data_IF_328610367121
#
_entry.id   IF_328610367121
#
_cell.length_a   1.000
_cell.length_b   1.000
_cell.length_c   1.000
_cell.angle_alpha   90.00
_cell.angle_beta   90.00
_cell.angle_gamma   90.00
#
_symmetry.space_group_name_H-M   'P 1'
#
loop_
_entity.id
_entity.type
_entity.pdbx_description
1 polymer ?
#
# COMPACT_ATOMS: atom_id res chain seq x y z
N UNK A 1 0.62 0.86 -50.68
CA UNK A 1 -0.42 0.41 -49.15
C UNK A 1 0.62 0.00 -47.94
N UNK A 2 0.03 1.14 -47.41
CA UNK A 2 0.20 1.57 -45.80
C UNK A 2 0.04 0.55 -44.99
N UNK A 3 0.34 -0.19 -44.46
CA UNK A 3 -0.35 -1.34 -42.99
C UNK A 3 0.02 -0.82 -42.07
N UNK A 4 -1.13 -0.42 -41.62
CA UNK A 4 -1.31 0.11 -40.09
C UNK A 4 -1.04 -1.06 -39.24
N UNK A 5 -0.50 -1.09 -38.39
CA UNK A 5 -0.25 -1.60 -37.22
C UNK A 5 -0.69 -1.00 -36.04
N UNK A 6 -2.02 -2.13 -35.92
CA UNK A 6 -2.68 -1.85 -34.57
C UNK A 6 -1.92 -2.65 -33.72
N UNK A 7 -1.48 -1.33 -32.57
CA UNK A 7 -0.93 -2.03 -31.81
C UNK A 7 -1.54 -2.78 -30.53
N UNK A 8 -1.52 -3.90 -30.70
CA UNK A 8 -2.44 -4.83 -29.55
C UNK A 8 -2.67 -4.16 -28.15
N UNK A 9 -3.93 -3.63 -28.12
CA UNK A 9 -4.36 -3.18 -26.63
C UNK A 9 -4.33 -4.44 -25.76
N UNK A 10 -3.52 -4.44 -24.90
CA UNK A 10 -3.28 -5.26 -23.89
C UNK A 10 -4.42 -5.37 -22.76
N UNK A 11 -5.69 -6.25 -22.79
CA UNK A 11 -6.51 -6.34 -22.24
C UNK A 11 -5.51 -6.81 -20.68
N UNK A 12 -5.91 -5.95 -19.79
CA UNK A 12 -4.98 -6.55 -18.89
C UNK A 12 -6.09 -7.42 -18.44
N UNK A 13 -5.23 -8.45 -17.59
CA UNK A 13 -6.21 -9.94 -17.17
C UNK A 13 -7.06 -9.09 -15.78
N UNK A 14 -8.09 -9.40 -15.26
CA UNK A 14 -8.66 -8.91 -14.03
C UNK A 14 -7.89 -9.20 -13.04
N UNK A 15 -7.03 -10.39 -12.93
CA UNK A 15 -5.94 -10.37 -11.75
C UNK A 15 -5.14 -9.40 -11.53
N UNK A 16 -4.47 -8.77 -12.86
CA UNK A 16 -3.31 -7.72 -13.43
C UNK A 16 -4.46 -6.12 -12.60
N UNK A 17 -5.94 -5.80 -13.13
CA UNK A 17 -6.15 -4.79 -12.56
C UNK A 17 -6.45 -4.75 -10.93
N UNK A 18 -6.73 -5.99 -10.50
CA UNK A 18 -6.27 -6.13 -8.98
C UNK A 18 -5.21 -5.80 -8.03
N UNK A 19 -4.57 -6.63 -8.67
CA UNK A 19 -3.07 -6.63 -8.35
C UNK A 19 -2.60 -5.44 -8.19
N UNK A 20 -2.33 -4.80 -9.46
CA UNK A 20 -1.54 -2.85 -9.58
C UNK A 20 -2.61 -2.08 -8.25
N UNK A 21 -3.49 -2.41 -7.92
CA UNK A 21 -4.55 -1.71 -6.61
C UNK A 21 -4.22 -1.87 -5.89
N UNK A 22 -3.68 -3.53 -5.17
CA UNK A 22 -3.22 -3.92 -3.80
C UNK A 22 -1.70 -3.04 -3.38
N UNK A 23 -1.37 -3.26 -4.71
CA UNK A 23 0.41 -3.07 -4.69
C UNK A 23 0.31 -0.95 -4.71
N UNK A 24 -0.11 -1.03 -5.41
CA UNK A 24 -0.92 0.44 -4.97
C UNK A 24 -0.98 1.14 -3.96
N UNK A 25 -2.42 0.42 -3.14
CA UNK A 25 -2.15 0.72 -2.05
C UNK A 25 -1.42 0.79 -0.74
N UNK A 26 -0.86 -0.08 -0.87
CA UNK A 26 0.67 -0.43 0.05
C UNK A 26 1.39 0.92 -0.13
N UNK A 27 2.35 1.17 -1.83
CA UNK A 27 2.71 1.99 -2.18
C UNK A 27 2.62 3.99 -1.45
N UNK A 28 1.29 3.87 -1.77
CA UNK A 28 0.49 5.11 -1.63
C UNK A 28 0.13 5.26 0.01
N UNK A 29 0.15 4.24 0.69
CA UNK A 29 -0.21 4.85 2.17
C UNK A 29 1.46 4.94 3.17
N UNK A 30 2.71 3.73 2.71
CA UNK A 30 4.03 4.35 2.95
C UNK A 30 3.85 5.55 2.61
N UNK A 31 4.17 6.38 1.13
CA UNK A 31 4.49 7.16 1.11
C UNK A 31 3.77 8.32 1.74
N UNK A 32 2.11 8.06 1.90
CA UNK A 32 1.33 9.19 2.38
C UNK A 32 1.86 9.68 4.25
N UNK A 33 2.57 8.13 4.54
CA UNK A 33 2.53 8.20 5.62
C UNK A 33 4.12 9.28 6.37
N UNK A 34 3.34 10.15 7.04
CA UNK A 34 3.72 11.58 8.09
C UNK A 34 5.06 11.17 8.58
N UNK A 35 5.32 10.08 9.29
CA UNK A 35 6.74 9.49 9.48
C UNK A 35 7.57 8.55 8.75
N UNK A 36 6.82 8.34 7.31
CA UNK A 36 7.33 7.45 6.79
C UNK A 36 8.54 6.35 7.55
N UNK A 37 7.44 5.26 8.03
CA UNK A 37 7.88 4.50 8.84
C UNK A 37 8.55 3.41 8.18
N UNK A 38 8.29 2.79 6.95
CA UNK A 38 8.79 2.52 5.44
C UNK A 38 9.21 3.28 4.35
N UNK A 39 10.00 3.24 4.37
CA UNK A 39 10.63 4.25 3.42
C UNK A 39 10.36 3.30 1.59
N UNK A 40 9.50 4.04 0.98
CA UNK A 40 9.34 3.42 -0.28
C UNK A 40 10.55 3.46 -0.90
N UNK A 41 10.69 2.54 -2.36
CA UNK A 41 11.89 2.74 -2.69
C UNK A 41 11.25 2.65 -4.40
N UNK A 42 10.61 1.45 -4.65
CA UNK A 42 9.89 1.42 -5.81
C UNK A 42 8.56 0.45 -5.70
N UNK A 43 7.94 -0.11 -6.29
CA UNK A 43 6.89 -0.48 -6.54
C UNK A 43 6.86 -1.13 -7.74
N UNK A 44 6.48 -2.57 -8.23
CA UNK A 44 6.62 -3.66 -9.27
C UNK A 44 5.88 -4.66 -9.28
N UNK A 45 4.84 -4.49 -10.45
CA UNK A 45 3.82 -5.89 -10.99
C UNK A 45 4.15 -7.18 -11.01
N UNK A 46 5.91 -7.33 -10.69
CA UNK A 46 6.26 -8.56 -10.57
C UNK A 46 6.93 -8.56 -9.16
N UNK A 47 7.68 -7.77 -8.44
CA UNK A 47 7.99 -8.27 -7.56
C UNK A 47 7.52 -7.43 -5.94
N UNK A 48 6.38 -6.77 -6.14
CA UNK A 48 6.02 -5.94 -4.98
C UNK A 48 6.08 -4.82 -5.00
N UNK A 49 6.45 -4.45 -3.70
CA UNK A 49 6.97 -3.26 -3.04
C UNK A 49 8.18 -3.41 -2.60
N UNK A 50 8.60 -2.56 -2.65
CA UNK A 50 10.13 -2.40 -1.93
C UNK A 50 10.99 -1.40 -1.24
N UNK A 51 11.16 -1.44 -0.18
CA UNK A 51 11.88 -0.49 0.74
C UNK A 51 13.14 -0.44 0.83
N UNK A 52 13.56 0.67 1.20
CA UNK A 52 14.85 1.95 0.80
C UNK A 52 15.30 1.23 2.65
N UNK A 53 14.58 1.17 3.39
CA UNK A 53 14.81 1.52 4.81
C UNK A 53 13.43 1.03 5.37
N UNK A 54 13.88 0.26 6.04
CA UNK A 54 12.57 -0.70 7.42
C UNK A 54 13.19 -1.03 8.47
N UNK A 55 12.46 -0.22 9.58
CA UNK A 55 12.86 -0.70 10.89
C UNK A 55 13.08 -1.67 11.67
N UNK A 56 14.10 -2.34 12.39
CA UNK A 56 14.41 -3.22 12.74
C UNK A 56 13.44 -4.03 14.02
N UNK A 57 13.65 -5.05 13.83
CA UNK A 57 12.68 -5.63 15.06
C UNK A 57 13.25 -4.96 16.51
N UNK A 58 14.52 -4.63 17.00
CA UNK A 58 14.86 -4.23 18.79
C UNK A 58 14.28 -2.53 18.05
N UNK A 59 14.43 -2.41 17.23
CA UNK A 59 13.34 -0.34 17.17
C UNK A 59 12.00 -1.24 17.62
N UNK A 60 11.24 -2.05 16.65
CA UNK A 60 9.68 -2.30 16.82
C UNK A 60 9.48 -2.41 18.24
N UNK A 61 10.33 -3.65 18.77
CA UNK A 61 9.75 -3.87 20.21
C UNK A 61 10.33 -2.74 21.20
N UNK A 62 11.46 -1.63 21.12
CA UNK A 62 11.06 -0.61 21.95
C UNK A 62 10.17 0.60 22.16
N UNK A 63 9.52 0.33 20.32
CA UNK A 63 8.55 2.01 19.96
C UNK A 63 7.70 1.41 19.98
N UNK A 64 6.31 1.16 20.56
CA UNK A 64 4.77 1.08 20.33
C UNK A 64 4.40 1.43 19.00
N UNK A 65 4.49 2.69 19.17
CA UNK A 65 4.15 3.74 18.63
C UNK A 65 4.89 3.62 16.48
N UNK A 66 5.75 3.17 16.56
CA UNK A 66 6.64 2.80 15.04
C UNK A 66 5.98 1.15 15.17
N UNK A 67 5.86 0.66 15.69
CA UNK A 67 4.98 -0.55 15.74
C UNK A 67 4.15 -0.44 14.94
N UNK A 68 2.91 0.01 15.16
CA UNK A 68 1.61 0.47 14.99
C UNK A 68 1.80 1.25 13.44
N UNK A 69 2.68 2.06 13.23
CA UNK A 69 3.13 2.72 11.78
C UNK A 69 3.00 1.64 10.65
N UNK A 70 4.54 0.94 11.13
CA UNK A 70 4.76 -0.08 10.27
C UNK A 70 3.47 -1.34 9.90
N UNK A 71 2.70 -1.41 11.14
CA UNK A 71 1.50 -2.68 10.54
C UNK A 71 0.52 -2.22 9.67
N UNK A 72 0.00 -0.84 10.24
CA UNK A 72 -0.57 0.04 9.22
C UNK A 72 -0.11 0.15 7.59
N UNK A 73 0.57 0.39 7.51
CA UNK A 73 1.43 -0.07 6.10
C UNK A 73 1.27 -1.56 5.71
N UNK A 74 1.61 -2.15 6.65
CA UNK A 74 1.94 -3.92 6.17
C UNK A 74 0.34 -4.31 5.83
N UNK A 75 -0.45 -3.55 6.71
CA UNK A 75 -1.98 -4.16 6.51
C UNK A 75 -2.50 -3.45 5.39
N UNK A 76 -1.83 -2.59 4.16
CA UNK A 76 -2.51 -1.79 3.41
C UNK A 76 -3.29 -2.53 2.26
N UNK A 77 -2.15 -3.85 2.02
CA UNK A 77 -3.25 -4.37 0.62
C UNK A 77 -4.58 -5.77 1.04
N UNK A 78 -4.46 -6.18 2.33
CA UNK A 78 -5.69 -6.82 2.90
C UNK A 78 -6.94 -5.38 3.09
N UNK A 79 -6.60 -4.28 3.55
CA UNK A 79 -7.87 -3.25 3.32
C UNK A 79 -7.89 -2.93 2.63
N UNK A 80 -7.40 -3.09 1.38
CA UNK A 80 -7.53 -2.51 0.04
C UNK A 80 -8.57 -3.93 -0.62
N UNK A 81 -8.27 -4.86 -0.73
CA UNK A 81 -9.43 -5.97 -1.11
C UNK A 81 -10.11 -5.91 0.03
N UNK A 82 -10.62 -5.59 0.87
CA UNK A 82 -11.95 -5.11 1.49
C UNK A 82 -12.44 -3.86 0.63
N UNK A 83 -11.66 -3.08 0.69
CA UNK A 83 -12.52 -2.15 0.05
C UNK A 83 -12.65 -1.77 -1.65
N UNK A 84 -12.60 -2.99 -2.22
CA UNK A 84 -12.91 -3.19 -3.47
C UNK A 84 -13.54 -4.77 -3.54
N UNK A 85 -14.24 -4.52 -1.90
CA UNK A 85 -14.65 -6.30 -1.94
C UNK A 85 -14.85 -7.41 -2.45
N UNK A 86 -13.26 -7.63 -2.88
CA UNK A 86 -12.93 -8.82 -2.80
C UNK A 86 -11.89 -9.93 -2.33
N UNK A 87 -12.09 -10.92 -1.99
CA UNK A 87 -10.77 -11.93 -1.29
C UNK A 87 -9.21 -11.87 -2.05
N UNK A 88 -9.00 -10.82 -2.03
CA UNK A 88 -7.65 -10.57 -2.52
C UNK A 88 -6.42 -10.67 -1.76
N UNK A 89 -5.61 -12.10 -1.96
CA UNK A 89 -4.78 -12.74 -1.89
C UNK A 89 -3.17 -11.28 -2.11
N UNK A 90 -3.10 -11.15 -1.11
CA UNK A 90 -2.28 -10.00 -0.87
C UNK A 90 -0.41 -10.21 -2.08
N UNK A 91 -0.05 -9.43 -2.73
CA UNK A 91 0.88 -9.49 -3.77
C UNK A 91 2.50 -9.16 -2.86
N UNK A 92 3.48 -10.46 -3.79
CA UNK A 92 4.76 -10.32 -3.27
C UNK A 92 4.97 -10.69 -1.45
N UNK A 93 6.11 -10.26 -0.79
CA UNK A 93 6.69 -10.72 0.24
C UNK A 93 5.95 -9.54 1.37
N UNK A 94 4.79 -10.31 1.78
CA UNK A 94 4.15 -9.58 3.22
C UNK A 94 4.46 -9.97 4.27
N UNK A 95 4.53 -8.85 4.87
CA UNK A 95 4.87 -8.82 6.63
C UNK A 95 3.66 -9.04 7.49
N UNK A 96 4.07 -10.22 8.07
CA UNK A 96 2.55 -10.45 8.96
C UNK A 96 2.25 -9.21 9.87
N UNK A 97 1.05 -8.67 9.68
CA UNK A 97 0.55 -7.77 10.67
C UNK A 97 0.61 -7.74 12.44
N UNK A 98 0.32 -8.95 12.59
CA UNK A 98 -0.21 -9.76 13.72
C UNK A 98 1.27 -10.00 14.72
N UNK A 99 2.29 -10.43 13.47
CA UNK A 99 3.67 -10.42 14.27
C UNK A 99 4.27 -9.70 14.61
N UNK A 100 4.58 -8.12 13.90
CA UNK A 100 4.97 -6.95 13.61
C UNK A 100 3.83 -6.57 14.78
N UNK A 101 3.26 -6.41 15.17
CA UNK A 101 2.39 -5.87 16.28
C UNK A 101 2.98 -6.27 17.69
N UNK A 102 2.92 -7.96 17.63
CA UNK A 102 2.84 -8.69 19.06
C UNK A 102 4.69 -8.66 19.30
N UNK A 103 5.62 -7.60 18.60
CA UNK A 103 7.15 -7.88 18.81
C UNK A 103 6.63 -6.80 19.78
N UNK A 104 5.89 -5.34 19.89
CA UNK A 104 5.77 -4.21 20.83
C UNK A 104 4.65 -4.70 22.02
N UNK A 105 4.56 -5.76 21.67
CA UNK A 105 3.36 -5.79 23.26
C UNK A 105 3.85 -7.39 23.63
N UNK A 106 4.64 -6.64 24.76
CA UNK A 106 5.24 -7.68 25.92
C UNK A 106 4.71 -8.09 26.87
N UNK A 107 3.42 -7.42 27.36
CA UNK A 107 2.66 -7.64 28.81
C UNK A 107 1.57 -8.85 28.24
N UNK A 108 1.60 -9.50 29.22
CA UNK A 108 0.63 -11.05 28.49
C UNK A 108 -0.98 -10.77 28.56
N UNK A 109 -1.17 -9.15 29.28
CA UNK A 109 -2.40 -8.66 28.85
C UNK A 109 -3.04 -7.70 27.82
N UNK A 110 -1.50 -7.54 26.96
CA UNK A 110 -1.76 -6.59 25.60
C UNK A 110 -1.82 -7.29 24.57
N UNK A 111 -1.08 -8.70 25.06
CA UNK A 111 -0.90 -9.60 24.19
C UNK A 111 -2.60 -10.69 23.92
N UNK A 112 -3.23 -10.87 25.21
CA UNK A 112 -4.19 -11.23 25.09
C UNK A 112 -6.03 -10.49 24.28
N UNK A 113 -5.14 -9.06 24.25
CA UNK A 113 -5.92 -7.96 23.17
C UNK A 113 -5.75 -7.69 21.65
N UNK A 114 -4.66 -8.71 21.54
CA UNK A 114 -4.12 -8.55 20.14
C UNK A 114 -4.50 -8.44 19.18
N UNK A 115 -5.70 -9.38 19.11
CA UNK A 115 -6.20 -9.77 17.33
C UNK A 115 -7.37 -8.37 17.50
N UNK A 116 -8.03 -8.28 18.44
CA UNK A 116 -8.70 -6.58 18.54
C UNK A 116 -7.95 -5.95 18.26
N UNK A 117 -6.70 -5.41 18.75
CA UNK A 117 -5.81 -3.86 18.31
C UNK A 117 -5.36 -3.93 17.11
N UNK A 118 -5.16 -5.27 16.26
CA UNK A 118 -4.85 -5.37 14.93
C UNK A 118 -6.05 -4.74 14.27
N UNK A 119 -7.25 -5.41 14.18
CA UNK A 119 -8.93 -5.08 13.51
C UNK A 119 -8.75 -3.31 14.11
N UNK A 120 -8.57 -2.96 14.84
CA UNK A 120 -8.88 -1.41 14.86
C UNK A 120 -7.49 -0.61 13.90
N UNK A 121 -6.08 -0.93 13.80
CA UNK A 121 -5.35 -0.55 12.60
C UNK A 121 -6.02 -1.20 11.40
N UNK A 122 -6.17 -2.14 11.11
CA UNK A 122 -6.83 -2.78 9.79
C UNK A 122 -7.65 -1.53 9.63
N UNK A 123 -8.70 -1.41 10.19
CA UNK A 123 -10.06 -0.35 10.03
C UNK A 123 -9.36 1.05 9.98
N UNK A 124 -8.21 1.65 10.47
CA UNK A 124 -7.80 2.53 10.36
C UNK A 124 -7.09 2.59 8.85
N UNK A 125 -6.30 1.77 8.42
CA UNK A 125 -5.86 1.22 7.04
C UNK A 125 -6.90 1.86 5.78
N UNK A 126 -7.63 1.12 6.26
CA UNK A 126 -8.99 0.84 5.16
C UNK A 126 -9.36 2.29 5.43
N UNK A 127 -9.86 3.13 6.44
CA UNK A 127 -10.13 4.31 6.10
C UNK A 127 -9.27 5.48 5.28
N UNK A 128 -8.18 5.31 5.99
CA UNK A 128 -7.09 6.26 5.26
C UNK A 128 -7.04 6.02 3.63
N UNK A 129 -7.01 4.75 3.17
CA UNK A 129 -7.25 4.23 2.23
C UNK A 129 -8.25 5.05 0.88
N UNK A 130 -9.69 4.46 1.59
CA UNK A 130 -10.87 5.39 1.27
C UNK A 130 -10.55 6.88 0.89
N UNK A 131 -9.96 7.67 1.68
CA UNK A 131 -9.76 9.04 1.74
C UNK A 131 -8.98 9.45 0.43
N UNK A 132 -7.77 8.19 0.00
CA UNK A 132 -6.95 8.07 -0.39
C UNK A 132 -7.33 7.51 -2.02
N UNK A 133 -7.92 7.20 -2.42
CA UNK A 133 -8.24 6.36 -3.79
C UNK A 133 -8.48 6.39 -4.50
N UNK A 134 -8.47 7.57 -5.07
CA UNK A 134 -8.01 8.93 -6.33
C UNK A 134 -6.53 8.15 -6.27
N UNK A 135 -5.60 8.68 -5.53
CA UNK A 135 -4.06 8.18 -5.39
C UNK A 135 -3.91 6.89 -5.94
N UNK A 136 -4.58 6.41 -4.92
CA UNK A 136 -4.24 4.87 -5.65
C UNK A 136 -4.52 4.26 -6.70
N UNK A 137 -6.02 4.85 -7.46
CA UNK A 137 -5.94 4.43 -8.83
C UNK A 137 -5.23 5.38 -10.40
N UNK A 138 -4.75 6.13 -9.70
CA UNK A 138 -3.75 6.57 -10.82
C UNK A 138 -1.93 6.15 -10.25
N UNK A 139 -2.28 5.66 -9.03
CA UNK A 139 -0.49 5.01 -9.06
C UNK A 139 -0.86 3.36 -9.68
N UNK A 140 -1.82 3.09 -9.64
CA UNK A 140 -2.13 1.31 -10.11
C UNK A 140 -2.35 1.36 -11.93
N UNK A 141 -2.59 2.53 -12.26
CA UNK A 141 -2.86 3.37 -13.68
C UNK A 141 -1.27 3.24 -13.88
N UNK A 142 -0.54 4.33 -13.38
CA UNK A 142 0.94 3.86 -13.90
C UNK A 142 1.67 2.75 -13.83
N UNK A 143 1.55 1.83 -12.72
CA UNK A 143 1.83 0.78 -13.04
C UNK A 143 1.50 -0.69 -13.88
N UNK A 144 0.50 -0.36 -14.64
CA UNK A 144 0.00 -0.97 -15.96
C UNK A 144 0.21 -0.62 -16.72
N UNK A 145 0.88 0.50 -16.82
CA UNK A 145 1.42 1.05 -17.85
C UNK A 145 3.12 1.14 -18.18
N UNK A 146 3.43 0.75 -17.12
CA UNK A 146 4.90 0.62 -17.14
C UNK A 146 5.44 -0.42 -16.50
N UNK A 147 4.63 -1.32 -15.79
CA UNK A 147 5.50 -2.47 -14.87
C UNK A 147 5.86 -2.18 -13.61
N UNK A 148 6.82 -0.77 -13.38
CA UNK A 148 7.28 -0.93 -11.85
C UNK A 148 7.25 0.72 -12.42
N UNK A 149 7.14 1.29 -11.19
CA UNK A 149 7.43 2.65 -10.54
C UNK A 149 8.62 2.82 -9.37
N UNK A 150 9.30 4.18 -9.47
CA UNK A 150 10.25 4.49 -8.54
C UNK A 150 9.51 5.35 -7.20
N UNK A 151 10.33 5.72 -6.28
CA UNK A 151 9.10 6.86 -5.11
C UNK A 151 9.10 7.72 -5.92
N UNK A 152 10.09 8.45 -6.64
CA UNK A 152 9.56 10.03 -7.48
C UNK A 152 8.59 9.77 -8.70
N UNK A 153 7.86 9.00 -8.98
CA UNK A 153 7.20 8.48 -9.81
C UNK A 153 6.03 8.55 -9.23
N UNK A 154 5.89 7.86 -7.75
CA UNK A 154 4.77 7.63 -7.02
C UNK A 154 4.46 8.75 -6.40
N UNK A 155 5.67 10.19 -6.12
CA UNK A 155 5.60 10.81 -5.22
C UNK A 155 4.92 11.56 -6.19
N UNK A 156 5.23 11.87 -7.65
CA UNK A 156 4.68 12.82 -8.66
C UNK A 156 3.06 12.18 -9.02
N UNK A 157 3.01 11.11 -9.26
CA UNK A 157 1.60 10.93 -9.89
C UNK A 157 0.27 10.82 -8.12
N UNK A 158 0.80 10.60 -6.97
CA UNK A 158 0.29 11.25 -5.77
C UNK A 158 -0.13 13.00 -5.87
N UNK A 159 0.70 13.90 -6.59
CA UNK A 159 0.75 15.23 -6.29
C UNK A 159 -0.09 15.10 -7.81
N UNK A 160 -0.41 14.71 -8.02
CA UNK A 160 -0.93 15.37 -9.16
C UNK A 160 -2.58 14.75 -9.05
N UNK A 161 -3.11 13.47 -8.75
CA UNK A 161 -4.29 13.51 -8.01
C UNK A 161 -4.38 14.36 -7.28
N UNK A 162 -3.91 14.55 -6.45
CA UNK A 162 -4.58 15.86 -5.08
C UNK A 162 -4.25 16.93 -5.91
N UNK A 163 -3.83 17.58 -6.94
CA UNK A 163 -4.07 18.61 -7.55
C UNK A 163 -5.34 18.73 -7.97
N UNK A 164 -5.51 17.49 -8.80
CA UNK A 164 -7.28 17.61 -9.23
C UNK A 164 -7.91 17.66 -8.55
N UNK A 165 -7.96 16.90 -7.10
CA UNK A 165 -9.17 16.90 -6.30
C UNK A 165 -9.39 18.35 -5.61
N UNK A 166 -8.30 19.20 -5.46
CA UNK A 166 -8.29 20.37 -4.83
C UNK A 166 -8.88 21.35 -5.96
N UNK A 167 -8.90 21.68 -7.04
CA UNK A 167 -9.32 21.97 -8.11
C UNK A 167 -11.21 22.08 -8.31
N UNK A 168 -10.99 20.67 -8.00
CA UNK A 168 -12.27 20.55 -7.73
C UNK A 168 -13.55 21.14 -7.05
N UNK A 169 -12.83 21.32 -5.97
CA UNK A 169 -13.19 21.69 -4.42
C UNK A 169 -13.65 22.79 -4.33
N UNK A 170 -12.97 23.66 -5.41
CA UNK A 170 -13.53 25.52 -5.55
C UNK A 170 -13.76 25.83 -6.32
#
# INVERSE_FOLDING_TARGET
MTQLQTNPTVSASPDTYTRSLLLAAEAVLAHLHPRAPLRLAQVSLEEGVGYASVPDTAALRLNRALAEEVVLVASAQAAAGVVLGCGATPVGAQRDAGELLALALTDPEEQAVLPAYLSILEARARAVLRRSWAEVEVVAAGLREVGQLDSRDVAHRVSCAQSIRGTLLN
#
